data_IF_904174557536
#
_entry.id   IF_904174557536
#
_cell.length_a   1.000
_cell.length_b   1.000
_cell.length_c   1.000
_cell.angle_alpha   90.00
_cell.angle_beta   90.00
_cell.angle_gamma   90.00
#
_symmetry.space_group_name_H-M   'P 1'
#
loop_
_entity.id
_entity.type
_entity.pdbx_description
1 polymer ?
#
# COMPACT_ATOMS: atom_id res chain seq x y z
N UNK A 1 1.34 -13.06 1.51
CA UNK A 1 0.85 -12.46 -0.14
C UNK A 1 -0.27 -13.06 -0.45
N UNK A 2 -0.53 -13.98 0.35
CA UNK A 2 -2.20 -14.82 0.20
C UNK A 2 -3.72 -14.51 0.12
N UNK A 3 -3.45 -12.91 0.74
CA UNK A 3 -4.73 -12.21 0.77
C UNK A 3 -5.03 -11.39 -0.66
N UNK A 4 -3.90 -10.66 -1.46
CA UNK A 4 -4.29 -10.49 -2.27
C UNK A 4 -4.92 -11.26 -3.54
N UNK A 5 -4.13 -12.19 -3.55
CA UNK A 5 -4.33 -13.86 -4.41
C UNK A 5 -6.13 -13.88 -4.34
N UNK A 6 -6.51 -13.24 -3.31
CA UNK A 6 -7.86 -13.98 -2.29
C UNK A 6 -8.92 -13.14 -3.04
N UNK A 7 -8.11 -11.58 -3.42
CA UNK A 7 -9.00 -10.26 -3.52
C UNK A 7 -9.41 -10.51 -5.67
N UNK A 8 -8.05 -11.28 -6.21
CA UNK A 8 -8.26 -11.69 -7.17
C UNK A 8 -9.04 -12.63 -7.55
N UNK A 9 -9.36 -13.79 -6.73
CA UNK A 9 -9.89 -14.77 -7.14
C UNK A 9 -11.66 -14.38 -7.03
N UNK A 10 -11.77 -13.53 -5.61
CA UNK A 10 -13.03 -12.92 -5.92
C UNK A 10 -13.46 -12.54 -6.94
N UNK A 11 -12.78 -11.60 -7.48
CA UNK A 11 -12.96 -10.26 -8.85
C UNK A 11 -13.25 -11.82 -10.34
N UNK A 12 -12.15 -12.69 -10.37
CA UNK A 12 -12.76 -13.29 -11.34
C UNK A 12 -13.80 -14.58 -10.98
N UNK A 13 -14.16 -14.61 -10.26
CA UNK A 13 -15.25 -15.37 -9.53
C UNK A 13 -16.57 -14.73 -10.04
N UNK A 14 -16.06 -13.45 -10.02
CA UNK A 14 -17.32 -12.64 -10.19
C UNK A 14 -17.64 -12.14 -11.51
N UNK A 15 -16.78 -12.94 -12.79
CA UNK A 15 -16.79 -12.39 -14.11
C UNK A 15 -15.98 -11.21 -14.15
N UNK A 16 -15.32 -10.63 -13.52
CA UNK A 16 -14.55 -9.50 -13.79
C UNK A 16 -13.07 -9.95 -14.63
N UNK A 17 -13.55 -8.68 -15.83
CA UNK A 17 -12.42 -8.95 -17.01
C UNK A 17 -10.73 -9.18 -16.54
N UNK A 18 -9.39 -9.56 -16.92
CA UNK A 18 -8.61 -10.16 -16.54
C UNK A 18 -8.36 -8.44 -16.76
N UNK A 19 -8.30 -7.54 -17.47
CA UNK A 19 -8.09 -6.29 -18.14
C UNK A 19 -8.32 -5.43 -16.93
N UNK A 20 -9.12 -5.89 -16.09
CA UNK A 20 -10.07 -4.60 -15.54
C UNK A 20 -9.39 -5.11 -13.72
N UNK A 21 -9.28 -6.61 -13.54
CA UNK A 21 -8.01 -6.85 -12.93
C UNK A 21 -6.98 -6.27 -12.53
N UNK A 22 -6.22 -6.29 -13.53
CA UNK A 22 -4.88 -5.87 -13.89
C UNK A 22 -4.85 -4.09 -13.83
N UNK A 23 -5.70 -3.48 -14.35
CA UNK A 23 -5.77 -1.80 -13.90
C UNK A 23 -5.61 -1.83 -12.60
N UNK A 24 -6.75 -2.82 -11.88
CA UNK A 24 -7.05 -3.14 -10.48
C UNK A 24 -5.36 -2.95 -9.18
N UNK A 25 -4.90 -3.66 -9.76
CA UNK A 25 -3.52 -4.10 -9.10
C UNK A 25 -2.34 -2.96 -9.57
N UNK A 26 -2.59 -2.73 -10.78
CA UNK A 26 -1.72 -1.33 -10.94
C UNK A 26 -2.34 -0.23 -10.21
N UNK A 27 -2.97 0.06 -10.10
CA UNK A 27 -3.85 1.27 -9.27
C UNK A 27 -4.00 0.69 -7.35
N UNK A 28 -3.83 -0.04 -7.31
CA UNK A 28 -3.28 -0.63 -6.11
C UNK A 28 -1.83 -0.27 -5.80
N UNK A 29 -0.96 -1.10 -6.31
CA UNK A 29 0.53 -0.53 -6.38
C UNK A 29 0.67 1.02 -6.63
N UNK A 30 0.31 1.94 -7.13
CA UNK A 30 0.52 3.23 -6.95
C UNK A 30 -0.26 3.65 -6.00
N UNK A 31 -1.47 3.64 -5.45
CA UNK A 31 -1.51 3.91 -3.98
C UNK A 31 -1.14 3.46 -3.41
N UNK A 32 -0.25 2.45 -2.98
CA UNK A 32 0.51 1.60 -2.20
C UNK A 32 1.91 2.26 -1.90
N UNK A 33 2.21 2.65 -3.40
CA UNK A 33 3.79 3.81 -3.22
C UNK A 33 3.32 4.85 -2.68
N UNK A 34 2.22 5.59 -3.08
CA UNK A 34 2.09 6.71 -2.73
C UNK A 34 2.07 7.29 -0.65
N UNK A 35 1.29 6.22 -0.36
CA UNK A 35 0.75 5.96 0.85
C UNK A 35 2.72 5.90 1.70
N UNK A 36 3.35 4.97 0.88
CA UNK A 36 4.41 4.67 1.56
C UNK A 36 5.60 5.79 1.52
N UNK A 37 5.27 7.14 0.50
CA UNK A 37 6.11 7.77 0.13
C UNK A 37 5.70 9.18 1.75
N UNK A 38 4.19 9.27 1.80
CA UNK A 38 3.69 9.77 3.05
C UNK A 38 4.32 9.33 3.94
N UNK A 39 4.42 8.79 4.28
CA UNK A 39 4.40 7.56 5.52
C UNK A 39 6.26 7.83 5.83
N UNK A 40 7.11 8.47 5.13
CA UNK A 40 8.69 8.30 5.26
C UNK A 40 8.70 9.61 5.38
N UNK A 41 7.98 10.27 4.52
CA UNK A 41 7.95 11.87 4.24
C UNK A 41 7.42 12.15 5.97
N UNK A 42 6.38 11.74 6.70
CA UNK A 42 6.11 12.11 7.91
C UNK A 42 7.53 11.84 8.92
N UNK A 43 8.63 11.53 8.51
CA UNK A 43 9.88 11.71 9.73
C UNK A 43 10.95 12.57 9.76
N UNK A 44 10.20 13.44 8.26
CA UNK A 44 11.19 14.74 8.04
C UNK A 44 10.70 16.23 8.81
N UNK A 45 11.33 16.15 10.03
CA UNK A 45 10.95 17.35 10.96
C UNK A 45 12.11 18.48 10.95
N UNK A 46 12.75 18.22 10.56
CA UNK A 46 14.15 19.22 10.13
C UNK A 46 14.38 19.68 8.87
N UNK A 47 14.76 21.23 8.14
CA UNK A 47 15.37 21.59 7.05
C UNK A 47 16.88 21.13 6.85
N UNK A 48 17.35 20.65 7.63
CA UNK A 48 18.98 20.26 7.28
C UNK A 48 18.29 18.49 6.93
N UNK A 49 17.76 17.96 7.48
CA UNK A 49 17.41 16.19 6.99
C UNK A 49 17.04 16.55 5.57
N UNK A 50 16.09 17.31 5.44
CA UNK A 50 15.69 17.60 3.86
C UNK A 50 16.47 17.95 3.14
N UNK A 51 16.97 19.06 3.47
CA UNK A 51 18.61 19.00 2.13
C UNK A 51 19.45 18.74 2.45
N UNK A 52 19.71 17.62 3.59
CA UNK A 52 20.64 16.67 3.15
C UNK A 52 20.14 15.00 2.07
N UNK A 53 18.92 15.02 2.04
CA UNK A 53 18.16 14.21 1.03
C UNK A 53 18.19 14.27 -0.29
N UNK A 54 17.37 15.67 -0.24
CA UNK A 54 17.76 16.40 -1.54
C UNK A 54 18.87 16.69 -2.17
N UNK A 55 20.12 16.31 -1.63
CA UNK A 55 21.56 15.96 -2.55
C UNK A 55 22.00 14.74 -2.74
N UNK A 56 20.83 13.91 -2.62
CA UNK A 56 21.36 12.94 -2.61
C UNK A 56 20.66 12.04 -4.16
N UNK A 57 21.45 10.98 -4.77
CA UNK A 57 20.54 10.36 -6.08
C UNK A 57 19.54 9.37 -5.37
N UNK A 58 18.32 9.58 -6.28
CA UNK A 58 16.65 9.17 -6.02
C UNK A 58 17.12 7.79 -5.11
N UNK A 59 18.01 6.80 -5.71
CA UNK A 59 18.00 5.67 -5.13
C UNK A 59 18.53 5.78 -3.79
N UNK A 60 19.71 6.74 -3.83
CA UNK A 60 20.18 6.67 -2.57
C UNK A 60 19.29 7.41 -1.38
N UNK A 61 18.39 8.30 -2.02
CA UNK A 61 17.50 9.33 -0.88
C UNK A 61 16.40 8.47 -0.13
N UNK A 62 16.23 7.30 -1.28
CA UNK A 62 15.11 6.58 -0.59
C UNK A 62 15.75 5.28 0.33
N UNK A 63 16.73 5.15 0.36
CA UNK A 63 17.61 4.23 1.42
C UNK A 63 17.59 4.75 2.35
N UNK A 64 18.46 6.20 2.30
CA UNK A 64 18.43 6.79 4.01
C UNK A 64 17.17 7.10 4.22
N UNK A 65 15.96 7.35 3.63
CA UNK A 65 14.56 7.72 4.20
C UNK A 65 14.09 6.69 4.75
N UNK A 66 14.35 5.55 4.42
CA UNK A 66 13.75 4.16 4.74
C UNK A 66 14.82 4.00 6.23
N UNK A 67 15.63 4.38 6.56
CA UNK A 67 16.72 4.32 7.46
C UNK A 67 16.24 4.89 8.15
N UNK A 68 15.73 6.56 8.29
CA UNK A 68 15.72 7.42 9.05
C UNK A 68 14.30 7.23 9.56
N UNK A 69 13.23 6.13 8.66
CA UNK A 69 11.92 6.13 9.25
C UNK A 69 12.26 5.41 10.17
N UNK A 70 12.94 3.90 10.35
CA UNK A 70 13.28 2.94 11.41
C UNK A 70 13.68 3.24 13.01
N UNK A 71 14.75 4.51 12.10
CA UNK A 71 15.45 5.03 13.42
C UNK A 71 13.97 5.62 14.16
N UNK A 72 13.21 6.51 13.99
CA UNK A 72 12.37 7.58 14.63
C UNK A 72 11.54 7.12 14.85
N UNK A 73 10.83 5.59 14.15
CA UNK A 73 9.47 5.04 14.61
C UNK A 73 9.70 3.58 14.91
N UNK A 74 10.95 2.96 14.93
CA UNK A 74 11.41 1.60 15.37
C UNK A 74 10.69 1.01 14.09
N UNK A 75 10.18 1.26 14.02
CA UNK A 75 9.20 -0.24 12.65
C UNK A 75 10.24 0.29 11.12
N UNK A 76 10.13 -0.88 10.67
CA UNK A 76 11.01 -0.91 8.71
C UNK A 76 9.48 -0.61 7.86
N UNK A 77 10.00 0.18 6.94
CA UNK A 77 8.44 0.38 6.05
C UNK A 77 8.42 -1.14 5.32
N UNK A 78 9.18 -1.96 5.01
CA UNK A 78 8.87 -3.48 4.72
C UNK A 78 7.56 -3.66 5.35
N UNK A 79 7.44 -3.54 6.78
CA UNK A 79 6.25 -3.75 7.40
C UNK A 79 5.42 -3.19 6.69
N UNK A 80 5.54 -1.81 6.72
CA UNK A 80 4.24 -0.78 7.40
C UNK A 80 3.55 -1.47 5.50
N UNK A 81 4.33 -1.52 4.91
CA UNK A 81 3.69 -1.54 3.62
C UNK A 81 3.29 -2.81 3.44
N UNK A 82 3.45 -3.76 4.33
CA UNK A 82 2.83 -5.05 4.28
C UNK A 82 1.67 -4.90 5.27
N UNK A 83 1.49 -3.70 6.18
CA UNK A 83 0.49 -3.59 7.00
C UNK A 83 -0.88 -2.27 6.32
N UNK A 84 -0.43 -2.04 5.10
CA UNK A 84 -0.76 -0.89 4.53
C UNK A 84 -1.99 -1.97 3.60
N UNK A 85 -1.48 -3.07 2.58
CA UNK A 85 -1.43 -4.02 1.82
C UNK A 85 -2.88 -4.94 2.69
N UNK A 86 -2.61 -5.06 3.70
CA UNK A 86 -3.39 -6.23 4.48
C UNK A 86 -4.52 -5.64 5.00
N UNK A 87 -4.65 -4.32 5.26
CA UNK A 87 -5.91 -3.23 5.86
C UNK A 87 -6.60 -3.26 4.91
N UNK A 88 -5.81 -2.87 3.32
CA UNK A 88 -6.70 -2.57 2.21
C UNK A 88 -7.94 -3.87 1.45
N UNK A 89 -7.02 -5.13 1.26
CA UNK A 89 -7.62 -6.81 1.30
C UNK A 89 -8.72 -6.86 2.45
N UNK A 90 -8.41 -6.49 3.59
CA UNK A 90 -8.79 -6.94 4.86
C UNK A 90 -10.44 -5.90 4.67
N UNK A 91 -10.67 -4.66 3.94
CA UNK A 91 -11.44 -3.67 3.95
C UNK A 91 -12.19 -4.53 2.89
N UNK A 92 -11.63 -4.21 1.73
CA UNK A 92 -11.86 -5.07 0.47
C UNK A 92 -12.94 -5.97 0.60
N UNK A 93 -12.16 -6.97 1.05
CA UNK A 93 -13.02 -8.26 1.25
C UNK A 93 -14.26 -8.06 2.24
N UNK A 94 -13.95 -7.39 3.55
CA UNK A 94 -15.12 -7.03 4.42
C UNK A 94 -16.28 -6.35 3.68
N UNK A 95 -16.44 -5.16 2.62
CA UNK A 95 -16.96 -4.83 1.88
C UNK A 95 -17.96 -5.67 1.00
N UNK A 96 -17.29 -6.40 0.08
CA UNK A 96 -17.54 -7.15 -1.09
C UNK A 96 -18.50 -7.95 -0.17
N UNK A 97 -18.50 -8.71 0.73
CA UNK A 97 -19.07 -9.92 1.62
C UNK A 97 -20.07 -9.43 2.40
N UNK A 98 -20.36 -7.71 2.75
CA UNK A 98 -21.39 -7.37 2.95
C UNK A 98 -22.61 -7.20 2.25
N UNK A 99 -21.78 -6.81 0.84
CA UNK A 99 -22.80 -6.83 -0.49
C UNK A 99 -23.54 -7.49 -0.79
N UNK A 100 -22.58 -8.52 -1.37
CA UNK A 100 -23.42 -9.76 -1.07
C UNK A 100 -24.45 -10.83 -0.39
N UNK A 101 -23.70 -10.26 1.16
CA UNK A 101 -25.39 -10.78 2.15
C UNK A 101 -26.17 -9.79 1.83
N UNK A 102 -26.17 -8.70 1.38
CA UNK A 102 -27.18 -7.99 1.03
C UNK A 102 -28.07 -8.16 -0.11
N UNK A 103 -27.28 -8.93 -1.01
CA UNK A 103 -28.02 -9.04 -2.16
C UNK A 103 -28.81 -10.28 -1.85
N UNK A 104 -27.93 -11.15 -1.38
CA UNK A 104 -29.02 -12.48 -0.78
C UNK A 104 -30.22 -12.09 0.43
N UNK A 105 -30.56 -10.99 0.78
CA UNK A 105 -31.35 -10.68 1.31
C UNK A 105 -32.75 -9.50 0.47
N UNK A 106 -32.71 -9.38 -0.83
CA UNK A 106 -33.56 -8.85 -1.84
C UNK A 106 -33.89 -9.92 -2.65
#
# INVERSE_FOLDING_TARGET
>A
MADLERVIKVLQENNVEDKAIGTFIENLNNLLAQKIQVELASVLDSDEEMSRLDKLPEDQMQGELAALYKEKTGKDIAVVSQEILDGFVTGFLTQYHKQKLEEQKS
#
